data_IF_082117714048
#
_entry.id   IF_082117714048
#
_cell.length_a   1.000
_cell.length_b   1.000
_cell.length_c   1.000
_cell.angle_alpha   90.00
_cell.angle_beta   90.00
_cell.angle_gamma   90.00
#
_symmetry.space_group_name_H-M   'P 1'
#
loop_
_entity.id
_entity.type
_entity.pdbx_description
1 polymer ?
#
# COMPACT_ATOMS: atom_id res chain seq x y z
N UNK A 1 -0.21 -7.64 10.59
CA UNK A 1 -1.45 -8.57 10.12
C UNK A 1 -2.26 -7.86 9.23
N UNK A 2 -2.89 -8.61 8.60
CA UNK A 2 -3.35 -7.69 6.71
C UNK A 2 -4.68 -8.03 6.77
N UNK A 3 -5.35 -7.27 7.57
CA UNK A 3 -7.18 -7.96 7.91
C UNK A 3 -8.00 -7.39 6.50
N UNK A 4 -8.95 -7.61 5.84
CA UNK A 4 -9.41 -7.42 4.93
C UNK A 4 -9.27 -7.32 3.21
N UNK A 5 -7.97 -7.81 3.21
CA UNK A 5 -7.47 -8.28 1.67
C UNK A 5 -8.32 -9.65 1.18
N UNK A 6 -8.32 -9.32 -0.21
CA UNK A 6 -9.84 -10.36 -0.67
C UNK A 6 -8.98 -11.39 -1.82
N UNK A 7 -9.12 -12.03 -2.17
CA UNK A 7 -8.24 -13.37 -2.76
C UNK A 7 -9.97 -13.95 -3.54
N UNK A 8 -9.38 -14.43 -5.02
CA UNK A 8 -9.63 -15.29 -6.03
C UNK A 8 -9.45 -16.24 -5.84
N UNK A 9 -9.65 -17.48 -5.77
CA UNK A 9 -9.46 -18.95 -6.43
C UNK A 9 -9.32 -18.85 -7.42
N UNK A 10 -8.94 -19.42 -8.53
CA UNK A 10 -9.39 -20.18 -9.95
C UNK A 10 -8.50 -21.11 -10.22
N UNK A 11 -9.38 -22.86 -11.07
CA UNK A 11 -9.09 -23.35 -10.99
C UNK A 11 -7.60 -23.22 -12.48
N UNK A 12 -6.56 -24.00 -12.06
CA UNK A 12 -5.72 -23.52 -13.36
C UNK A 12 -5.94 -24.75 -14.78
N UNK A 13 -6.91 -25.65 -14.32
CA UNK A 13 -6.96 -27.03 -15.01
C UNK A 13 -8.38 -27.29 -14.76
N UNK A 14 -9.20 -28.14 -16.05
CA UNK A 14 -10.51 -28.47 -15.46
C UNK A 14 -10.47 -29.79 -14.59
N UNK A 15 -10.88 -29.56 -13.10
CA UNK A 15 -11.15 -30.00 -12.12
C UNK A 15 -12.41 -30.97 -12.06
N UNK A 16 -12.01 -32.36 -11.56
CA UNK A 16 -13.35 -33.07 -11.71
C UNK A 16 -13.88 -33.45 -10.31
N UNK A 17 -15.02 -34.10 -10.29
CA UNK A 17 -15.25 -34.83 -8.90
C UNK A 17 -14.58 -35.74 -8.18
N UNK A 18 -13.84 -35.40 -6.62
CA UNK A 18 -12.89 -36.75 -6.64
C UNK A 18 -13.20 -38.37 -6.50
N UNK A 19 -14.86 -38.29 -6.50
CA UNK A 19 -15.11 -39.54 -6.27
C UNK A 19 -15.58 -40.37 -7.58
N UNK A 20 -14.79 -39.94 -8.84
CA UNK A 20 -14.44 -40.20 -10.01
C UNK A 20 -15.75 -40.90 -10.28
N UNK A 21 -17.41 -40.27 -10.44
CA UNK A 21 -18.24 -40.25 -10.72
C UNK A 21 -18.09 -39.85 -12.54
N UNK A 22 -18.58 -40.71 -13.10
CA UNK A 22 -18.85 -40.71 -14.55
C UNK A 22 -20.66 -40.26 -14.57
N UNK A 23 -20.41 -39.25 -16.02
CA UNK A 23 -22.08 -39.06 -16.72
C UNK A 23 -22.53 -40.30 -17.81
N UNK A 24 -23.92 -40.37 -18.24
CA UNK A 24 -24.32 -40.98 -18.76
C UNK A 24 -23.45 -41.76 -19.63
N UNK A 25 -22.49 -41.00 -20.67
CA UNK A 25 -21.73 -41.18 -21.27
C UNK A 25 -20.21 -41.99 -21.06
N UNK A 26 -20.17 -41.58 -19.97
CA UNK A 26 -19.03 -42.86 -19.00
C UNK A 26 -17.60 -41.88 -19.14
N UNK A 27 -18.04 -40.24 -19.30
CA UNK A 27 -17.07 -39.07 -18.98
C UNK A 27 -16.88 -38.84 -17.44
N UNK A 28 -15.94 -38.42 -17.05
CA UNK A 28 -15.50 -37.66 -15.85
C UNK A 28 -16.30 -36.54 -15.75
N UNK A 29 -17.31 -36.26 -14.11
CA UNK A 29 -17.82 -35.10 -14.24
C UNK A 29 -17.16 -34.16 -14.21
N UNK A 30 -16.76 -32.88 -14.65
CA UNK A 30 -16.26 -31.58 -14.52
C UNK A 30 -17.05 -30.87 -13.23
N UNK A 31 -15.91 -30.92 -12.18
CA UNK A 31 -16.41 -30.08 -10.80
C UNK A 31 -15.75 -28.28 -11.34
N UNK A 32 -14.92 -28.13 -11.40
CA UNK A 32 -14.76 -27.07 -12.11
C UNK A 32 -14.31 -26.83 -13.74
N UNK A 33 -14.84 -25.99 -14.33
CA UNK A 33 -13.83 -25.46 -15.81
C UNK A 33 -12.46 -24.86 -15.43
N UNK A 34 -11.51 -25.50 -16.43
CA UNK A 34 -9.97 -24.27 -16.50
C UNK A 34 -10.70 -23.03 -16.57
N UNK A 35 -10.02 -22.02 -15.37
CA UNK A 35 -10.17 -21.01 -15.38
C UNK A 35 -11.21 -19.81 -14.54
N UNK A 36 -12.34 -21.11 -14.20
CA UNK A 36 -13.74 -21.15 -13.58
C UNK A 36 -12.88 -20.14 -12.19
N UNK A 37 -14.24 -19.54 -11.62
CA UNK A 37 -13.75 -19.26 -10.26
C UNK A 37 -14.48 -19.90 -9.50
N UNK A 38 -13.59 -20.78 -8.27
CA UNK A 38 -13.88 -21.84 -7.37
C UNK A 38 -14.34 -20.78 -6.20
N UNK A 39 -13.58 -20.15 -5.74
CA UNK A 39 -13.85 -19.50 -4.19
C UNK A 39 -13.21 -17.89 -4.18
N UNK A 40 -13.77 -17.27 -2.94
CA UNK A 40 -13.27 -16.15 -2.58
C UNK A 40 -12.76 -16.38 -1.27
N UNK A 41 -11.84 -15.41 -0.51
CA UNK A 41 -11.34 -15.30 0.70
C UNK A 41 -11.04 -14.21 1.09
N UNK A 42 -11.23 -13.72 2.42
CA UNK A 42 -11.11 -12.63 2.93
C UNK A 42 -9.80 -12.89 4.68
N UNK A 43 -9.09 -11.73 4.41
CA UNK A 43 -8.21 -12.48 5.70
C UNK A 43 -8.72 -11.54 7.06
N UNK A 44 -8.55 -12.28 7.76
CA UNK A 44 -8.81 -11.64 9.53
C UNK A 44 -8.20 -11.12 9.64
N UNK A 45 -8.20 -10.38 11.52
CA UNK A 45 -7.42 -9.65 12.01
C UNK A 45 -5.73 -10.28 12.00
N UNK A 46 -5.58 -11.73 12.23
CA UNK A 46 -4.47 -11.91 11.85
C UNK A 46 -3.40 -11.98 10.49
N UNK A 47 -4.09 -11.71 9.62
CA UNK A 47 -3.95 -11.93 8.10
C UNK A 47 -4.17 -12.99 7.73
N UNK A 48 -5.11 -13.90 8.34
CA UNK A 48 -5.00 -15.43 7.42
C UNK A 48 -6.70 -15.75 7.09
N UNK A 49 -5.93 -16.71 5.66
CA UNK A 49 -7.50 -16.84 5.26
C UNK A 49 -7.46 -18.05 4.93
N UNK A 50 -8.93 -19.01 5.20
CA UNK A 50 -8.76 -20.33 5.37
C UNK A 50 -10.08 -20.92 4.44
N UNK A 51 -9.67 -21.74 3.39
CA UNK A 51 -10.79 -22.47 2.39
C UNK A 51 -10.24 -24.08 2.44
N UNK A 52 -11.47 -24.60 2.50
CA UNK A 52 -11.39 -26.01 2.98
C UNK A 52 -12.03 -26.24 2.12
N UNK A 53 -11.87 -27.78 1.74
CA UNK A 53 -12.75 -28.74 0.68
C UNK A 53 -12.41 -28.62 -0.82
N UNK A 54 -11.15 -28.06 -1.29
CA UNK A 54 -10.94 -28.09 -2.61
C UNK A 54 -10.51 -29.51 -2.86
N UNK A 55 -10.76 -29.85 -4.18
CA UNK A 55 -10.99 -31.12 -5.17
C UNK A 55 -9.31 -31.20 -5.42
N UNK A 56 -8.50 -31.85 -5.35
CA UNK A 56 -7.47 -32.53 -5.83
C UNK A 56 -7.77 -31.89 -7.61
N UNK A 57 -6.11 -31.15 -7.53
CA UNK A 57 -5.50 -30.55 -8.70
C UNK A 57 -4.98 -29.40 -8.93
N UNK A 58 -4.89 -28.58 -9.67
CA UNK A 58 -3.96 -27.47 -9.73
C UNK A 58 -4.69 -25.91 -9.89
N UNK A 59 -4.43 -24.98 -8.65
CA UNK A 59 -5.31 -23.61 -8.52
C UNK A 59 -4.22 -22.16 -9.05
N UNK A 60 -4.71 -21.30 -9.04
CA UNK A 60 -4.15 -20.11 -8.50
C UNK A 60 -5.07 -19.51 -7.83
N UNK A 61 -4.28 -18.32 -6.68
CA UNK A 61 -5.18 -17.36 -6.42
C UNK A 61 -4.55 -16.01 -6.70
N UNK A 62 -5.48 -15.27 -7.16
CA UNK A 62 -5.41 -13.43 -7.56
C UNK A 62 -5.55 -12.73 -6.16
N UNK A 63 -5.20 -11.62 -6.01
CA UNK A 63 -5.83 -11.11 -4.97
C UNK A 63 -6.59 -9.71 -6.04
N UNK A 64 -7.85 -9.73 -5.59
CA UNK A 64 -8.69 -8.71 -6.07
C UNK A 64 -8.83 -7.44 -5.22
N UNK A 65 -8.04 -7.45 -3.78
CA UNK A 65 -8.62 -6.24 -3.21
C UNK A 65 -7.14 -6.26 -2.33
N UNK A 66 -6.50 -5.18 -2.50
CA UNK A 66 -5.24 -5.41 -1.14
C UNK A 66 -5.68 -4.63 0.25
N UNK A 67 -5.35 -4.97 1.17
CA UNK A 67 -5.88 -4.92 2.73
C UNK A 67 -5.15 -3.25 3.07
N UNK A 68 -6.07 -3.44 4.40
CA UNK A 68 -5.78 -1.52 4.45
C UNK A 68 -4.34 -1.07 4.15
N UNK A 69 -4.17 0.23 3.48
CA UNK A 69 -2.95 0.81 3.38
C UNK A 69 -1.95 0.34 2.40
N UNK A 70 -2.04 -0.64 1.75
CA UNK A 70 -1.39 -2.00 0.76
C UNK A 70 -1.81 -1.51 -0.77
N UNK A 71 -0.40 -1.87 -1.63
CA UNK A 71 -1.20 -2.08 -2.80
C UNK A 71 -1.37 -2.80 -3.22
N UNK A 72 -2.48 -3.42 -4.37
CA UNK A 72 -2.77 -4.28 -4.84
C UNK A 72 -1.67 -5.03 -5.97
N UNK A 73 -1.39 -6.70 -5.34
CA UNK A 73 -0.67 -7.34 -6.19
C UNK A 73 -1.16 -8.04 -7.11
N UNK A 74 -1.50 -7.77 -8.23
CA UNK A 74 -2.32 -8.41 -9.13
C UNK A 74 -2.27 -10.19 -9.68
N UNK A 75 -0.38 -10.23 -9.24
CA UNK A 75 0.45 -11.33 -9.59
C UNK A 75 -0.59 -12.74 -9.43
N UNK A 76 -1.11 -13.34 -10.13
CA UNK A 76 -1.16 -14.67 -10.08
C UNK A 76 -0.58 -16.05 -9.29
N UNK A 77 -0.74 -16.30 -8.23
CA UNK A 77 0.16 -17.47 -7.23
C UNK A 77 -0.48 -18.82 -7.64
N UNK A 78 0.34 -19.33 -7.89
CA UNK A 78 -0.68 -20.97 -8.07
C UNK A 78 -0.21 -21.99 -7.23
N UNK A 79 -0.97 -23.06 -7.11
CA UNK A 79 -0.62 -23.93 -5.95
C UNK A 79 -1.27 -24.94 -6.35
N UNK A 80 -1.13 -26.60 -5.94
CA UNK A 80 -1.27 -27.94 -6.20
C UNK A 80 -1.78 -28.20 -4.93
N UNK A 81 -3.04 -28.92 -5.19
CA UNK A 81 -3.81 -29.73 -4.14
C UNK A 81 -3.34 -31.65 -4.86
N UNK A 82 -2.36 -32.00 -3.58
CA UNK A 82 -1.82 -33.67 -4.77
C UNK A 82 -2.44 -34.49 -3.90
N UNK A 83 -2.99 -35.79 -4.14
CA UNK A 83 -3.11 -36.77 -3.81
C UNK A 83 -1.71 -37.64 -2.73
N UNK A 84 -2.06 -37.40 -1.57
CA UNK A 84 -0.54 -38.08 -0.64
C UNK A 84 -0.70 -39.34 -0.12
N UNK A 85 -1.67 -40.10 -0.78
CA UNK A 85 -2.24 -41.56 0.01
C UNK A 85 -3.15 -41.88 0.71
N UNK A 86 -3.33 -43.14 1.24
CA UNK A 86 -4.74 -43.40 1.68
C UNK A 86 -4.52 -42.90 3.13
N UNK A 87 -3.27 -42.87 3.65
CA UNK A 87 -3.15 -42.67 5.32
C UNK A 87 -3.30 -41.28 5.40
N UNK A 88 -3.32 -40.21 4.48
CA UNK A 88 -3.41 -38.95 5.07
C UNK A 88 -4.62 -38.34 4.76
N UNK A 89 -5.54 -38.35 5.99
CA UNK A 89 -7.10 -37.75 5.80
C UNK A 89 -6.95 -36.42 5.11
N UNK A 90 -6.17 -35.24 5.12
CA UNK A 90 -6.32 -33.85 5.19
C UNK A 90 -5.11 -33.68 4.82
N UNK A 91 -5.14 -33.12 3.71
CA UNK A 91 -3.63 -32.21 2.96
C UNK A 91 -3.33 -30.66 3.37
N UNK A 92 -2.61 -30.04 3.59
CA UNK A 92 -2.41 -28.54 4.13
C UNK A 92 -1.51 -28.04 2.80
N UNK A 93 -2.17 -27.47 2.12
CA UNK A 93 -1.35 -26.06 1.43
C UNK A 93 -1.16 -24.85 2.19
N UNK A 94 0.18 -24.60 2.63
CA UNK A 94 0.25 -22.93 3.06
C UNK A 94 1.11 -21.79 2.40
N UNK A 95 0.18 -21.23 1.44
CA UNK A 95 0.96 -20.19 0.81
C UNK A 95 1.20 -18.44 1.69
N UNK A 96 1.97 -17.93 1.67
CA UNK A 96 2.49 -16.88 2.03
C UNK A 96 2.61 -15.89 1.03
N UNK A 97 1.40 -14.95 1.46
CA UNK A 97 1.27 -13.67 0.18
C UNK A 97 1.72 -12.39 1.31
N UNK A 98 2.39 -11.92 0.30
CA UNK A 98 2.95 -10.17 0.63
C UNK A 98 2.96 -9.06 0.30
N UNK A 99 2.07 -7.84 0.77
CA UNK A 99 1.32 -7.08 -0.09
C UNK A 99 2.64 -5.58 0.55
N UNK A 100 3.19 -4.83 -0.48
CA UNK A 100 3.85 -3.78 -0.19
C UNK A 100 2.85 -2.77 0.73
N UNK A 101 3.00 -1.69 1.51
CA UNK A 101 2.91 -0.57 2.00
C UNK A 101 2.66 0.13 0.48
N UNK A 102 1.39 1.05 0.33
CA UNK A 102 1.85 2.26 -0.51
C UNK A 102 2.32 3.60 0.38
N UNK A 103 3.34 4.15 -0.18
CA UNK A 103 4.25 4.76 0.36
C UNK A 103 3.94 6.62 -0.26
N UNK A 104 4.27 7.62 0.81
CA UNK A 104 3.97 8.93 0.62
C UNK A 104 4.99 9.60 0.45
N UNK A 105 5.23 10.45 -0.47
CA UNK A 105 6.32 10.97 -0.38
C UNK A 105 6.11 13.20 -0.90
N UNK A 106 6.93 13.96 0.10
CA UNK A 106 6.53 15.07 0.30
C UNK A 106 8.12 15.63 -0.55
N UNK A 107 7.96 16.63 -1.18
CA UNK A 107 9.13 17.31 -1.90
C UNK A 107 8.90 19.02 -1.72
N UNK A 108 9.83 19.54 -1.55
CA UNK A 108 9.93 21.17 -1.76
C UNK A 108 10.77 21.54 -2.98
N UNK A 109 10.36 22.67 -3.53
CA UNK A 109 11.37 23.27 -4.65
C UNK A 109 10.89 24.76 -3.43
N UNK A 110 11.92 25.14 -3.39
CA UNK A 110 12.45 26.83 -2.78
C UNK A 110 13.04 27.66 -3.94
N UNK A 111 12.26 28.94 -3.90
CA UNK A 111 12.43 29.82 -4.81
C UNK A 111 13.09 30.76 -4.06
N UNK A 112 13.79 32.30 -4.60
CA UNK A 112 13.40 33.59 -4.54
C UNK A 112 12.32 33.88 -5.22
N UNK A 113 11.34 34.44 -4.77
CA UNK A 113 10.43 35.26 -5.35
C UNK A 113 10.58 36.19 -6.20
N UNK A 114 11.53 37.25 -6.79
CA UNK A 114 11.68 37.87 -8.04
C UNK A 114 12.85 37.84 -8.72
N UNK A 115 13.43 36.58 -8.73
CA UNK A 115 14.66 36.08 -9.51
C UNK A 115 14.46 34.53 -10.19
N UNK A 116 13.41 34.23 -8.99
CA UNK A 116 12.88 33.00 -9.62
C UNK A 116 13.88 31.58 -9.32
N UNK A 117 15.08 31.86 -8.84
CA UNK A 117 16.54 31.19 -8.43
C UNK A 117 15.89 29.85 -7.43
N UNK A 118 16.49 29.18 -7.82
CA UNK A 118 16.57 28.59 -6.21
C UNK A 118 17.39 29.23 -5.25
N UNK A 119 16.60 28.38 -3.95
CA UNK A 119 17.02 29.09 -2.73
C UNK A 119 17.51 27.96 -1.62
N UNK A 120 18.42 27.71 -1.37
CA UNK A 120 19.12 26.67 -0.38
C UNK A 120 18.94 27.12 0.78
N UNK A 121 19.07 26.28 2.17
CA UNK A 121 19.57 26.30 2.85
C UNK A 121 18.32 27.21 4.25
N UNK A 122 17.04 26.97 3.71
CA UNK A 122 16.06 26.95 3.84
C UNK A 122 15.47 25.84 4.79
N UNK A 123 15.08 26.25 6.02
CA UNK A 123 14.45 24.90 7.07
C UNK A 123 12.71 24.94 7.11
N UNK A 124 12.98 23.55 6.52
CA UNK A 124 11.08 23.33 6.72
C UNK A 124 10.64 22.41 8.09
N UNK A 125 9.42 22.22 8.34
CA UNK A 125 9.81 21.39 9.34
C UNK A 125 8.23 20.44 9.14
N UNK A 126 8.00 19.32 8.75
CA UNK A 126 7.03 18.67 8.62
C UNK A 126 6.32 18.20 9.77
N UNK A 127 5.11 18.37 10.04
CA UNK A 127 4.06 17.76 10.94
C UNK A 127 2.57 17.32 10.82
N UNK A 128 2.66 16.33 11.70
CA UNK A 128 0.93 15.81 11.77
C UNK A 128 -0.30 16.56 11.90
N UNK A 129 -0.90 16.81 10.85
CA UNK A 129 -2.15 17.61 10.69
C UNK A 129 -3.03 17.20 12.32
N UNK A 130 -3.35 15.82 12.36
CA UNK A 130 -3.95 15.19 13.43
C UNK A 130 -3.96 14.19 13.95
N UNK A 131 -4.42 13.66 14.56
CA UNK A 131 -4.07 12.25 15.58
C UNK A 131 -3.75 11.26 14.63
N UNK A 132 -2.89 10.60 14.36
CA UNK A 132 -2.34 9.43 13.38
C UNK A 132 -2.48 7.97 13.81
N UNK A 133 -3.57 7.37 13.07
CA UNK A 133 -3.73 6.11 13.77
C UNK A 133 -3.15 4.84 13.20
N UNK A 134 -2.71 3.77 13.66
CA UNK A 134 -2.41 2.80 12.89
C UNK A 134 -3.84 1.55 12.89
N UNK A 135 -3.89 0.84 11.94
CA UNK A 135 -4.69 -0.55 12.11
C UNK A 135 -5.48 -0.90 13.13
N UNK A 136 -5.20 -0.78 14.20
CA UNK A 136 -5.66 -1.39 15.62
C UNK A 136 -6.19 -0.34 16.36
N UNK A 137 -6.49 1.17 15.64
CA UNK A 137 -6.77 2.54 16.06
C UNK A 137 -5.64 3.03 17.47
N UNK A 138 -4.67 2.62 17.52
CA UNK A 138 -4.37 3.49 18.44
C UNK A 138 -3.25 4.69 17.82
N UNK A 139 -2.87 5.25 18.41
CA UNK A 139 -2.25 7.03 18.03
C UNK A 139 -0.72 6.35 18.01
N UNK A 140 -0.64 6.78 16.58
CA UNK A 140 1.18 6.32 16.44
C UNK A 140 2.03 7.60 16.25
N UNK A 141 0.88 8.71 15.62
CA UNK A 141 1.64 9.80 15.68
C UNK A 141 0.54 10.96 16.45
N UNK A 142 0.92 12.17 17.37
CA UNK A 142 -0.15 12.52 17.81
C UNK A 142 0.05 14.00 17.05
N UNK A 143 -1.17 15.04 17.28
CA UNK A 143 -1.32 16.06 16.37
C UNK A 143 -0.28 17.06 16.83
N UNK A 144 -0.06 17.61 15.69
CA UNK A 144 1.03 18.83 15.38
C UNK A 144 2.42 18.44 15.92
N UNK A 145 2.92 16.83 15.97
CA UNK A 145 4.18 16.66 16.29
C UNK A 145 4.98 16.49 15.06
N UNK A 146 6.22 17.29 15.66
CA UNK A 146 7.83 17.85 14.58
C UNK A 146 7.64 15.78 13.97
N UNK A 147 7.52 15.44 12.48
CA UNK A 147 8.04 14.34 11.89
C UNK A 147 9.34 14.45 11.87
N UNK A 148 9.86 15.42 11.04
CA UNK A 148 11.05 15.61 10.22
C UNK A 148 10.81 17.24 10.10
N UNK A 149 12.42 17.88 9.83
CA UNK A 149 13.08 18.78 10.02
C UNK A 149 13.88 18.15 8.40
N UNK A 150 13.98 19.50 7.31
CA UNK A 150 14.66 19.36 6.43
C UNK A 150 14.85 20.84 5.86
N UNK A 151 16.43 20.28 5.24
CA UNK A 151 16.88 21.73 4.59
C UNK A 151 16.73 21.99 3.06
N UNK A 152 16.68 23.07 2.75
CA UNK A 152 16.68 22.73 0.62
C UNK A 152 17.93 23.11 0.78
N UNK A 153 18.21 22.24 -0.43
CA UNK A 153 19.40 21.87 -1.10
C UNK A 153 20.52 23.21 -1.60
N UNK A 154 21.84 23.18 -3.17
CA UNK A 154 21.85 24.38 -3.84
C UNK A 154 20.83 24.13 -4.55
N UNK A 155 19.80 23.41 -5.43
CA UNK A 155 19.24 23.11 -6.24
C UNK A 155 17.61 24.15 -5.77
N UNK A 156 17.79 24.38 -4.40
CA UNK A 156 16.38 24.52 -3.61
C UNK A 156 15.68 23.54 -3.35
N UNK A 157 15.92 22.49 -3.53
CA UNK A 157 15.11 21.15 -3.37
C UNK A 157 15.19 20.42 -2.19
N UNK A 158 14.04 20.08 -1.47
CA UNK A 158 14.27 19.42 -0.46
C UNK A 158 13.49 18.13 -0.45
N UNK A 159 13.62 16.87 0.18
CA UNK A 159 12.77 15.40 0.00
C UNK A 159 12.85 14.99 1.26
N UNK A 160 11.82 15.22 2.00
CA UNK A 160 11.73 14.60 3.33
C UNK A 160 11.85 12.83 3.59
N UNK A 161 12.65 12.17 4.06
CA UNK A 161 12.69 11.18 4.45
C UNK A 161 11.98 10.27 4.93
N UNK A 162 11.32 10.66 6.17
CA UNK A 162 10.74 9.83 6.76
C UNK A 162 9.23 8.70 6.02
N UNK A 163 9.47 7.83 6.48
CA UNK A 163 8.15 6.79 6.88
C UNK A 163 7.07 6.64 7.01
N UNK A 164 6.16 7.72 6.14
CA UNK A 164 5.06 8.17 7.14
C UNK A 164 3.96 7.88 6.51
N UNK A 165 3.36 7.44 8.00
CA UNK A 165 1.97 6.81 8.00
C UNK A 165 1.04 7.41 6.71
N UNK A 166 -0.17 6.68 6.67
CA UNK A 166 -1.30 7.35 6.17
C UNK A 166 -2.15 8.34 6.78
N UNK A 167 -2.42 9.34 6.02
CA UNK A 167 -2.85 10.73 7.40
C UNK A 167 -2.98 12.10 6.67
N UNK A 168 -3.51 13.13 7.56
CA UNK A 168 -2.93 14.58 7.08
C UNK A 168 -1.79 14.91 7.68
N UNK A 169 -1.05 16.19 7.16
CA UNK A 169 0.36 16.70 7.04
C UNK A 169 0.59 17.93 6.96
N UNK A 170 1.19 18.67 7.51
CA UNK A 170 1.55 20.05 7.05
C UNK A 170 2.88 20.53 7.47
N UNK A 171 3.81 20.93 6.02
CA UNK A 171 4.55 21.93 6.43
C UNK A 171 5.07 23.18 6.27
N UNK A 172 5.52 23.85 7.46
CA UNK A 172 5.99 25.24 7.35
C UNK A 172 7.70 25.22 7.41
N UNK A 173 7.61 26.86 7.16
CA UNK A 173 9.24 26.92 7.26
C UNK A 173 9.72 27.27 8.49
N UNK A 174 10.90 26.92 9.23
CA UNK A 174 11.22 26.86 10.52
C UNK A 174 12.22 28.18 10.70
N UNK A 175 13.05 27.67 9.53
CA UNK A 175 14.09 29.00 9.73
C UNK A 175 14.55 29.54 8.12
N UNK A 176 14.51 30.72 8.03
CA UNK A 176 14.41 31.67 6.87
C UNK A 176 16.37 31.50 6.22
N UNK A 177 16.55 31.65 5.40
CA UNK A 177 17.71 32.51 4.94
C UNK A 177 17.75 33.83 4.69
N UNK A 178 19.21 34.49 5.43
CA UNK A 178 18.82 35.54 5.75
C UNK A 178 19.23 36.40 4.70
N UNK A 179 19.02 37.45 4.36
CA UNK A 179 18.54 38.26 3.20
C UNK A 179 16.87 38.38 2.85
N UNK A 180 16.56 37.31 3.26
CA UNK A 180 14.99 36.78 2.63
C UNK A 180 14.23 37.18 3.89
N UNK A 181 12.80 38.09 3.93
CA UNK A 181 11.64 37.96 4.48
C UNK A 181 11.03 36.41 5.08
N UNK A 182 10.88 36.24 6.13
CA UNK A 182 10.23 35.00 6.59
C UNK A 182 9.04 34.42 5.94
N UNK A 183 8.33 33.30 5.09
CA UNK A 183 7.29 32.78 4.97
C UNK A 183 6.33 31.69 6.76
N UNK A 184 5.46 32.26 6.60
CA UNK A 184 4.86 32.21 7.71
C UNK A 184 3.66 31.11 7.22
N UNK A 185 3.10 30.99 6.20
CA UNK A 185 2.15 30.04 5.37
C UNK A 185 2.43 28.51 5.92
N UNK A 186 1.42 27.82 6.19
CA UNK A 186 1.19 26.54 6.59
C UNK A 186 0.54 25.78 5.23
N UNK A 187 1.15 24.93 4.66
CA UNK A 187 0.79 23.93 3.76
C UNK A 187 0.24 22.45 4.06
N UNK A 188 -0.73 22.28 3.57
CA UNK A 188 -1.22 20.83 3.85
C UNK A 188 -1.60 20.29 3.41
N UNK A 189 -1.24 18.82 3.56
CA UNK A 189 -1.58 17.14 2.80
C UNK A 189 -2.24 16.45 3.28
N UNK A 190 -2.91 15.88 1.83
CA UNK A 190 -4.01 14.86 2.90
C UNK A 190 -3.18 13.55 2.14
N UNK A 191 -2.45 12.50 2.52
CA UNK A 191 -2.21 11.26 2.13
C UNK A 191 -2.67 10.66 2.83
N UNK A 192 -3.92 10.35 2.74
CA UNK A 192 -4.85 9.14 3.27
C UNK A 192 -5.16 8.51 2.13
N UNK A 193 -4.94 6.80 2.18
CA UNK A 193 -5.23 5.68 1.48
C UNK A 193 -6.55 6.26 0.59
N UNK A 194 -6.16 6.00 -0.30
CA UNK A 194 -7.47 6.42 -1.46
C UNK A 194 -7.58 5.41 -2.60
N UNK A 195 -6.56 4.86 -2.85
CA UNK A 195 -6.29 4.28 -4.28
C UNK A 195 -4.90 2.93 -4.12
N UNK A 196 -5.27 1.82 -4.30
CA UNK A 196 -4.75 0.41 -4.27
C UNK A 196 -3.78 0.55 -5.27
N UNK A 197 -4.04 1.17 -6.02
CA UNK A 197 -3.30 0.84 -7.76
C UNK A 197 -1.89 2.07 -7.63
N UNK A 198 -1.70 2.59 -6.54
CA UNK A 198 -1.02 3.32 -6.46
C UNK A 198 -0.01 3.21 -5.16
N UNK A 199 1.44 2.99 -5.96
CA UNK A 199 2.43 2.26 -4.87
C UNK A 199 2.76 3.93 -4.07
N UNK A 200 3.20 5.36 -4.62
CA UNK A 200 3.72 5.64 -4.10
C UNK A 200 2.43 7.69 -4.35
N UNK A 201 1.88 8.07 -3.36
CA UNK A 201 1.46 9.21 -3.59
C UNK A 201 2.55 10.19 -2.80
N UNK A 202 2.71 10.71 -4.11
CA UNK A 202 4.01 12.14 -4.34
C UNK A 202 3.49 13.27 -4.97
N UNK A 203 3.31 14.24 -3.83
CA UNK A 203 3.33 15.22 -3.34
C UNK A 203 4.08 16.62 -3.02
N UNK A 204 4.11 17.46 -3.95
CA UNK A 204 5.09 18.76 -4.25
C UNK A 204 4.67 20.44 -4.34
N UNK A 205 5.25 20.67 -3.11
CA UNK A 205 5.09 22.41 -3.30
C UNK A 205 6.57 23.01 -3.62
N UNK A 206 5.86 24.22 -4.57
CA UNK A 206 6.65 25.23 -4.93
C UNK A 206 6.75 26.58 -4.16
N UNK A 207 7.72 26.83 -3.13
CA UNK A 207 7.61 27.69 -1.78
C UNK A 207 8.75 29.03 -2.25
N UNK A 208 8.41 30.55 -2.22
CA UNK A 208 8.90 31.59 -2.34
C UNK A 208 9.21 32.51 -1.55
N UNK A 209 10.30 32.96 -1.63
CA UNK A 209 10.51 33.92 -0.04
C UNK A 209 10.60 35.30 -0.93
N UNK A 210 10.59 36.47 -0.41
CA UNK A 210 10.59 38.07 -1.00
C UNK A 210 11.74 38.41 -0.27
N UNK A 211 13.14 38.40 -1.05
CA UNK A 211 14.36 39.23 -0.56
C UNK A 211 14.13 40.64 0.43
N UNK A 212 14.75 40.77 0.94
CA UNK A 212 14.47 42.09 2.04
C UNK A 212 14.96 43.30 1.13
N UNK A 213 16.05 42.99 0.13
CA UNK A 213 16.67 44.15 -0.75
C UNK A 213 16.18 44.16 -1.97
N UNK A 214 15.24 44.54 -2.76
CA UNK A 214 15.41 45.07 -4.29
C UNK A 214 16.37 45.90 -4.88
#
# INVERSE_FOLDING_TARGET
NMEGAEFAIHAKETIYTPDGQKDEAGNRIVKYEKDALVARMVTDKEGKAVLNNLPIGKYYVVEEKAGQNCVLDPEAKEFEIAYKGQEVAVDYVTMELTNQRQKVSLSILKKDAETGKPLEGVVFGMYAQEDIKNAAGEVVVEKDALIELGTTDEEGKLVFQADLPHGKYYIQEVEHKPGYLPNDEVYSFDASYTDQTLELLAFSEEISNQPTIT
#
